data_IF_826157644044
#
_entry.id   IF_826157644044
#
_cell.length_a   1.000
_cell.length_b   1.000
_cell.length_c   1.000
_cell.angle_alpha   90.00
_cell.angle_beta   90.00
_cell.angle_gamma   90.00
#
_symmetry.space_group_name_H-M   'P 1'
#
loop_
_entity.id
_entity.type
_entity.pdbx_description
1 polymer ?
#
# COMPACT_ATOMS: atom_id res chain seq x y z
N UNK A 1 17.65 1.14 11.02
CA UNK A 1 16.62 1.63 9.30
C UNK A 1 16.83 0.84 8.45
N UNK A 2 18.27 1.81 7.86
CA UNK A 2 18.61 0.99 6.23
C UNK A 2 18.32 -0.44 6.53
N UNK A 3 19.03 -0.83 7.05
CA UNK A 3 19.15 -2.63 6.97
C UNK A 3 17.25 -3.02 7.32
N UNK A 4 16.68 -2.17 7.73
CA UNK A 4 15.32 -2.92 7.70
C UNK A 4 14.59 -2.56 6.70
N UNK A 5 14.53 -0.94 5.63
CA UNK A 5 13.78 -0.90 4.81
C UNK A 5 14.59 -1.65 3.57
N UNK A 6 15.74 -2.08 4.24
CA UNK A 6 16.38 -3.18 2.78
C UNK A 6 15.28 -4.29 3.31
N UNK A 7 14.76 -5.14 4.12
CA UNK A 7 14.41 -6.13 4.57
C UNK A 7 12.78 -6.11 3.82
N UNK A 8 12.36 -4.74 4.16
CA UNK A 8 10.92 -4.47 3.93
C UNK A 8 10.73 -4.85 2.57
N UNK A 9 11.77 -4.18 1.57
CA UNK A 9 11.51 -3.73 -0.23
C UNK A 9 12.03 -4.83 -0.25
N UNK A 10 12.53 -6.07 0.15
CA UNK A 10 12.52 -7.42 -0.51
C UNK A 10 11.42 -8.41 -0.06
N UNK A 11 10.40 -8.04 0.88
CA UNK A 11 9.07 -8.18 1.31
C UNK A 11 8.31 -7.65 0.46
N UNK A 12 8.09 -6.43 -0.04
CA UNK A 12 7.65 -5.91 -1.03
C UNK A 12 7.68 -6.64 -2.69
N UNK A 13 9.22 -7.08 -3.35
CA UNK A 13 9.22 -7.40 -4.10
C UNK A 13 8.36 -8.76 -4.74
N UNK A 14 9.13 -9.81 -3.32
CA UNK A 14 8.25 -10.64 -3.28
C UNK A 14 6.99 -11.11 -3.30
N UNK A 15 6.34 -10.15 -2.65
CA UNK A 15 4.73 -10.31 -2.55
C UNK A 15 4.82 -9.43 -4.25
N UNK A 16 4.99 -8.40 -4.33
CA UNK A 16 4.55 -8.19 -5.97
C UNK A 16 5.09 -9.44 -6.88
N UNK A 17 6.21 -10.07 -6.98
CA UNK A 17 5.97 -11.15 -7.96
C UNK A 17 5.37 -11.69 -7.44
N UNK A 18 5.08 -12.51 -6.74
CA UNK A 18 3.69 -13.70 -6.45
C UNK A 18 2.63 -12.98 -7.11
N UNK A 19 2.37 -12.06 -6.90
CA UNK A 19 0.93 -11.44 -7.37
C UNK A 19 0.85 -11.01 -8.70
N UNK A 20 2.19 -10.77 -9.82
CA UNK A 20 2.40 -11.07 -10.80
C UNK A 20 2.13 -11.70 -11.50
N UNK A 21 2.85 -12.90 -11.36
CA UNK A 21 2.56 -14.58 -11.63
C UNK A 21 1.70 -14.45 -11.50
N UNK A 22 0.81 -14.72 -10.45
CA UNK A 22 -1.01 -15.07 -10.13
C UNK A 22 -1.96 -14.19 -11.60
N UNK A 23 -1.37 -12.75 -11.60
CA UNK A 23 -2.45 -11.88 -12.45
C UNK A 23 -2.30 -12.50 -13.79
N UNK A 24 -1.02 -12.63 -14.51
CA UNK A 24 -0.20 -12.68 -15.20
C UNK A 24 -0.63 -14.04 -16.15
N UNK A 25 -0.82 -14.93 -15.12
CA UNK A 25 -1.35 -16.24 -15.48
C UNK A 25 -3.01 -16.48 -15.80
N UNK A 26 -3.53 -15.62 -15.37
CA UNK A 26 -5.02 -15.47 -15.25
C UNK A 26 -5.31 -14.76 -16.81
N UNK A 27 -4.63 -13.46 -17.19
CA UNK A 27 -4.88 -12.58 -17.68
C UNK A 27 -4.00 -12.35 -18.91
N UNK A 28 -2.72 -13.18 -19.26
CA UNK A 28 -1.84 -12.94 -20.22
C UNK A 28 -1.80 -14.68 -20.84
N UNK A 29 -2.52 -15.26 -21.45
CA UNK A 29 -2.43 -16.55 -22.36
C UNK A 29 -1.34 -17.13 -22.45
N UNK A 30 -0.45 -16.80 -22.92
CA UNK A 30 0.90 -17.14 -23.89
C UNK A 30 2.20 -16.33 -23.20
N UNK A 31 2.73 -15.73 -22.49
CA UNK A 31 3.65 -15.56 -21.95
C UNK A 31 3.87 -14.65 -20.30
N UNK A 32 4.61 -14.60 -19.81
CA UNK A 32 4.46 -14.13 -18.39
C UNK A 32 4.63 -12.36 -18.87
N UNK A 33 3.74 -11.37 -18.47
CA UNK A 33 4.03 -10.01 -18.19
C UNK A 33 3.70 -9.56 -16.93
N UNK A 34 5.14 -9.05 -16.25
CA UNK A 34 5.11 -8.28 -14.93
C UNK A 34 4.57 -6.87 -14.88
N UNK A 35 4.00 -6.65 -16.20
CA UNK A 35 3.30 -5.24 -16.10
C UNK A 35 1.96 -5.76 -17.36
N UNK A 36 0.56 -5.90 -17.12
CA UNK A 36 -0.15 -5.77 -18.33
C UNK A 36 0.03 -4.70 -18.94
N UNK A 37 -0.29 -4.77 -20.29
CA UNK A 37 -0.33 -3.91 -21.17
C UNK A 37 -1.76 -3.14 -21.44
N UNK A 38 -1.98 -3.96 -20.88
CA UNK A 38 -3.47 -2.66 -20.51
C UNK A 38 -3.50 -1.13 -19.98
N UNK A 39 -2.53 -1.66 -19.05
CA UNK A 39 -2.13 -0.57 -18.04
C UNK A 39 -2.08 0.45 -18.24
N UNK A 40 -1.97 1.84 -18.55
CA UNK A 40 -1.09 2.71 -18.83
C UNK A 40 0.07 2.97 -19.28
N UNK A 41 1.08 2.34 -17.76
CA UNK A 41 2.09 2.09 -18.06
C UNK A 41 3.02 0.76 -18.79
N UNK A 42 2.08 -0.04 -18.84
CA UNK A 42 2.77 -1.48 -19.65
C UNK A 42 2.25 -0.99 -20.92
N UNK A 43 1.03 -0.29 -21.13
CA UNK A 43 0.74 0.18 -22.72
C UNK A 43 1.93 0.67 -23.23
N UNK A 44 2.55 2.11 -22.83
CA UNK A 44 3.32 2.42 -22.86
C UNK A 44 4.60 2.36 -23.06
N UNK A 45 5.32 1.33 -22.29
CA UNK A 45 6.35 0.39 -22.40
C UNK A 45 6.05 -0.47 -23.45
N UNK A 46 5.22 -1.64 -23.99
CA UNK A 46 5.35 -2.01 -24.69
C UNK A 46 4.84 -1.28 -26.31
N UNK A 47 4.19 -0.21 -26.82
CA UNK A 47 4.17 0.54 -27.68
C UNK A 47 5.80 0.93 -27.98
N UNK A 48 7.17 1.10 -26.83
CA UNK A 48 8.43 1.97 -27.06
C UNK A 48 9.07 0.73 -27.25
N UNK A 49 8.99 -0.71 -27.27
CA UNK A 49 9.55 -1.96 -27.46
C UNK A 49 10.77 -2.50 -26.23
N UNK A 50 10.13 -1.64 -24.80
CA UNK A 50 11.02 -1.78 -23.90
C UNK A 50 11.15 -3.32 -23.79
N UNK A 51 12.08 -3.82 -23.66
CA UNK A 51 12.76 -4.95 -23.09
C UNK A 51 12.35 -5.45 -21.95
N UNK A 52 11.96 -6.83 -21.77
CA UNK A 52 11.07 -6.85 -21.12
C UNK A 52 11.92 -7.49 -19.62
N UNK A 53 13.07 -7.71 -19.41
CA UNK A 53 14.18 -7.10 -18.39
C UNK A 53 13.82 -5.90 -17.72
N UNK A 54 14.25 -4.87 -18.38
CA UNK A 54 13.84 -3.44 -18.08
C UNK A 54 12.59 -3.44 -17.11
N UNK A 55 11.34 -3.94 -18.00
CA UNK A 55 9.85 -3.61 -17.09
C UNK A 55 9.54 -4.37 -16.32
N UNK A 56 10.46 -5.69 -16.15
CA UNK A 56 10.89 -6.77 -14.53
C UNK A 56 11.52 -5.81 -13.73
N UNK A 57 12.58 -5.13 -14.02
CA UNK A 57 13.67 -4.08 -13.57
C UNK A 57 12.66 -3.35 -12.42
N UNK A 58 11.65 -2.40 -13.59
CA UNK A 58 10.74 -1.49 -12.93
C UNK A 58 9.62 -2.05 -11.81
N UNK A 59 9.00 -2.84 -12.09
CA UNK A 59 8.42 -3.64 -11.73
C UNK A 59 8.97 -4.02 -9.54
N UNK A 60 9.73 -4.87 -9.73
CA UNK A 60 10.60 -4.72 -8.73
C UNK A 60 10.86 -3.94 -8.41
N UNK A 61 11.37 -2.62 -8.87
CA UNK A 61 11.52 -1.45 -7.94
C UNK A 61 10.27 -0.69 -7.38
N UNK A 62 8.94 -0.78 -8.24
CA UNK A 62 8.21 0.02 -7.54
C UNK A 62 7.68 -1.11 -6.15
N UNK A 63 7.48 -2.35 -6.62
CA UNK A 63 7.18 -3.10 -5.47
C UNK A 63 8.34 -3.25 -3.88
N UNK A 64 9.42 -2.78 -4.50
CA UNK A 64 9.87 -2.37 -3.39
C UNK A 64 10.14 -1.23 -2.72
N UNK A 65 9.57 0.04 -3.08
CA UNK A 65 9.20 1.07 -3.07
C UNK A 65 7.98 0.80 -2.29
N UNK A 66 7.23 0.40 -2.37
CA UNK A 66 5.73 0.03 -1.44
C UNK A 66 6.03 -0.41 -0.40
N UNK A 67 6.84 -2.03 -0.17
CA UNK A 67 6.68 -2.38 0.76
C UNK A 67 7.90 -1.51 2.04
N UNK A 68 8.51 -0.58 1.65
CA UNK A 68 9.39 0.79 2.29
C UNK A 68 8.06 1.54 3.17
N UNK A 69 7.26 1.67 2.03
CA UNK A 69 5.81 2.95 2.41
C UNK A 69 5.57 1.84 3.42
N UNK A 70 5.05 0.94 3.42
CA UNK A 70 4.26 0.21 4.56
C UNK A 70 5.02 0.27 5.42
N UNK A 71 6.16 -0.10 5.71
CA UNK A 71 7.20 -0.22 6.77
C UNK A 71 6.89 1.04 7.03
N UNK A 72 7.14 2.16 6.47
CA UNK A 72 7.09 3.58 6.88
C UNK A 72 5.55 4.00 7.55
N UNK A 73 4.38 3.23 7.23
CA UNK A 73 3.27 3.66 7.83
C UNK A 73 3.20 2.75 9.23
N UNK A 74 3.74 1.09 9.47
CA UNK A 74 3.55 0.95 10.55
C UNK A 74 4.09 2.00 11.83
N UNK A 75 5.79 2.31 11.51
CA UNK A 75 5.90 3.24 12.47
C UNK A 75 5.73 4.42 12.71
N UNK A 76 4.30 4.97 12.17
CA UNK A 76 3.26 5.93 12.42
C UNK A 76 2.75 5.37 13.62
N UNK A 77 2.26 4.62 13.86
CA UNK A 77 1.67 3.91 15.38
C UNK A 77 2.64 3.20 16.49
N UNK A 78 3.47 3.20 16.16
CA UNK A 78 5.05 3.26 17.49
C UNK A 78 5.07 4.30 18.00
N UNK A 79 4.97 5.78 17.16
CA UNK A 79 5.24 6.97 18.23
C UNK A 79 3.59 7.27 19.15
N UNK A 80 4.21 7.67 20.05
CA UNK A 80 3.62 8.27 21.09
C UNK A 80 2.63 9.87 20.63
N UNK A 81 1.64 9.10 19.54
CA UNK A 81 1.17 10.27 18.69
C UNK A 81 -0.62 9.97 19.35
N UNK A 82 -1.38 10.68 19.38
CA UNK A 82 -2.71 10.19 19.56
C UNK A 82 -3.40 9.62 18.45
N UNK A 83 -3.98 8.38 18.91
CA UNK A 83 -4.75 7.51 17.51
C UNK A 83 -5.35 8.73 16.13
N UNK A 84 -6.10 9.50 16.86
CA UNK A 84 -6.16 10.40 15.46
C UNK A 84 -5.02 11.15 14.50
N UNK A 85 -3.68 11.43 15.31
CA UNK A 85 -2.52 11.71 14.83
C UNK A 85 -2.07 10.36 13.99
N UNK A 86 -1.54 9.55 14.18
CA UNK A 86 -1.17 8.27 13.42
C UNK A 86 -2.17 7.80 12.76
N UNK A 87 -3.27 7.82 12.43
CA UNK A 87 -4.36 7.15 11.57
C UNK A 87 -4.31 8.61 10.53
N UNK A 88 -4.69 9.45 10.53
CA UNK A 88 -4.50 10.76 9.40
C UNK A 88 -2.87 10.62 8.74
N UNK A 89 -2.20 10.47 9.50
CA UNK A 89 -0.75 10.46 9.02
C UNK A 89 -0.46 9.53 8.03
N UNK A 90 -1.32 8.30 8.65
CA UNK A 90 -0.82 7.22 8.03
C UNK A 90 -1.80 7.08 6.74
N UNK A 91 -3.07 7.54 7.01
CA UNK A 91 -3.79 7.83 5.88
C UNK A 91 -3.62 8.59 4.25
N UNK A 92 -2.90 9.95 4.90
CA UNK A 92 -1.99 10.59 3.93
C UNK A 92 -1.23 9.96 3.42
N UNK A 93 -0.28 9.15 3.99
CA UNK A 93 0.98 8.40 3.22
C UNK A 93 0.51 7.32 2.47
N UNK A 94 -0.66 6.64 2.20
CA UNK A 94 -0.95 6.08 1.95
C UNK A 94 -1.47 6.39 0.60
N UNK A 95 -2.31 7.76 0.80
CA UNK A 95 -3.10 8.60 -0.28
C UNK A 95 -1.83 8.99 -1.04
N UNK A 96 -1.25 9.48 -0.89
CA UNK A 96 0.06 10.40 -1.57
C UNK A 96 1.64 9.34 -1.76
N UNK A 97 1.66 8.19 -1.46
CA UNK A 97 2.41 7.39 -1.65
C UNK A 97 1.93 5.86 -2.53
N UNK A 98 1.07 5.63 -1.27
CA UNK A 98 0.69 4.23 -2.14
C UNK A 98 -0.22 3.78 -3.22
N UNK A 99 -1.45 4.88 -3.69
CA UNK A 99 -1.76 5.22 -4.98
C UNK A 99 -1.03 5.61 -6.53
N UNK A 100 -0.31 6.48 -5.76
CA UNK A 100 0.75 6.82 -7.08
C UNK A 100 1.42 5.55 -7.75
N UNK A 101 2.55 4.74 -6.86
CA UNK A 101 3.40 3.68 -6.71
C UNK A 101 2.27 2.52 -7.46
N UNK A 102 1.09 2.24 -6.65
CA UNK A 102 0.32 1.33 -6.99
C UNK A 102 -0.16 1.65 -8.71
N UNK A 103 -0.30 3.13 -9.25
CA UNK A 103 -0.70 3.38 -10.33
C UNK A 103 0.65 3.27 -11.33
N UNK A 104 1.55 3.26 -10.69
CA UNK A 104 2.86 2.87 -11.79
C UNK A 104 2.91 1.74 -12.15
N UNK A 105 3.22 0.57 -10.80
CA UNK A 105 2.47 -0.97 -10.92
C UNK A 105 1.72 -1.85 -11.53
N UNK A 106 0.89 -0.32 -12.94
CA UNK A 106 -0.75 -0.71 -13.42
C UNK A 106 -1.39 -1.28 -12.43
N UNK A 107 -1.59 -1.07 -11.46
CA UNK A 107 -2.71 -1.84 -10.66
C UNK A 107 -4.29 -1.47 -10.59
N UNK A 108 -4.30 0.11 -11.33
CA UNK A 108 -5.06 1.20 -11.21
C UNK A 108 -5.33 1.82 -12.37
N UNK A 109 -6.81 2.02 -13.10
CA UNK A 109 -6.77 2.23 -14.01
C UNK A 109 -6.59 4.33 -14.37
N UNK A 110 -5.51 4.71 -14.87
CA UNK A 110 -5.58 5.97 -14.84
C UNK A 110 -6.36 6.77 -15.65
N UNK A 111 -7.98 6.97 -14.74
CA UNK A 111 -8.64 7.85 -14.69
C UNK A 111 -9.67 8.27 -13.63
N UNK A 112 -10.05 9.96 -13.55
CA UNK A 112 -10.01 10.99 -12.53
C UNK A 112 -11.34 10.58 -11.78
N UNK A 113 -12.23 9.84 -12.40
CA UNK A 113 -13.39 9.14 -11.71
C UNK A 113 -12.68 8.07 -10.40
N UNK A 114 -12.19 7.00 -11.35
CA UNK A 114 -11.79 5.79 -10.38
C UNK A 114 -11.05 6.26 -9.47
N UNK A 115 -10.09 7.53 -9.33
CA UNK A 115 -8.91 8.09 -8.23
C UNK A 115 -9.85 8.53 -7.53
N UNK A 116 -11.37 9.02 -7.76
CA UNK A 116 -12.04 9.80 -6.98
C UNK A 116 -12.74 9.21 -5.78
N UNK A 117 -13.65 7.71 -6.56
CA UNK A 117 -14.16 6.76 -5.85
C UNK A 117 -13.41 5.80 -4.79
N UNK A 118 -11.82 5.56 -5.15
CA UNK A 118 -10.78 5.24 -4.28
C UNK A 118 -10.53 6.26 -3.23
N UNK A 119 -10.72 7.54 -3.29
CA UNK A 119 -10.06 8.48 -2.35
C UNK A 119 -11.54 8.16 -1.22
N UNK A 120 -12.97 8.14 -1.65
CA UNK A 120 -13.98 7.79 -0.98
C UNK A 120 -13.98 6.12 -0.30
N UNK A 121 -13.85 5.85 -1.04
CA UNK A 121 -13.85 3.93 -0.24
C UNK A 121 -12.73 4.03 0.56
N UNK A 122 -11.46 4.23 0.38
CA UNK A 122 -10.28 4.70 1.20
C UNK A 122 -10.71 5.49 2.32
N UNK A 123 -11.50 6.43 2.36
CA UNK A 123 -11.73 7.19 3.67
C UNK A 123 -12.66 6.35 4.49
N UNK A 124 -13.80 5.64 3.94
CA UNK A 124 -14.97 5.04 4.72
C UNK A 124 -13.87 4.06 5.53
N UNK A 125 -13.24 3.13 5.03
CA UNK A 125 -12.40 2.29 5.96
C UNK A 125 -11.58 2.56 6.97
N UNK A 126 -11.24 4.11 6.72
CA UNK A 126 -10.78 4.37 7.81
C UNK A 126 -11.19 5.30 8.76
N UNK A 127 -12.41 6.04 8.38
CA UNK A 127 -13.47 5.92 9.72
C UNK A 127 -13.70 4.77 10.22
N UNK A 128 -13.87 3.68 9.82
CA UNK A 128 -14.14 2.32 10.17
C UNK A 128 -13.47 2.00 11.39
N UNK A 129 -12.06 1.89 10.47
CA UNK A 129 -11.13 1.52 11.74
C UNK A 129 -10.69 2.92 12.80
N UNK A 130 -11.00 3.83 12.52
CA UNK A 130 -10.75 5.05 14.04
C UNK A 130 -11.74 4.47 14.82
N UNK A 131 -12.88 4.08 14.20
CA UNK A 131 -14.11 4.43 15.04
C UNK A 131 -13.99 3.49 16.47
N UNK A 132 -13.46 1.79 15.48
CA UNK A 132 -13.35 0.69 15.92
C UNK A 132 -12.37 0.97 17.07
N UNK A 133 -11.56 1.63 16.83
CA UNK A 133 -9.85 1.79 18.07
C UNK A 133 -10.43 2.65 18.70
N UNK A 134 -11.10 3.46 18.42
CA UNK A 134 -11.30 4.60 19.43
C UNK A 134 -12.15 3.79 20.74
N UNK A 135 -12.96 3.46 19.82
CA UNK A 135 -14.40 2.49 20.96
C UNK A 135 -13.11 1.00 22.11
N UNK A 136 -12.03 0.97 21.52
CA UNK A 136 -11.27 -0.25 22.06
C UNK A 136 -10.30 0.24 22.98
N UNK A 137 -9.87 1.83 22.60
CA UNK A 137 -8.61 2.50 23.32
C UNK A 137 -9.51 3.29 24.79
N UNK A 138 -11.12 3.33 24.27
CA UNK A 138 -11.29 4.15 25.35
C UNK A 138 -11.81 3.32 26.57
N UNK A 139 -11.73 2.14 25.94
CA UNK A 139 -12.59 0.75 27.20
C UNK A 139 -11.09 0.48 28.12
N UNK A 140 -10.35 0.19 27.13
CA UNK A 140 -8.44 -0.09 27.91
C UNK A 140 -8.50 1.08 28.79
N UNK A 141 -8.62 2.35 29.05
CA UNK A 141 -8.74 3.51 29.72
C UNK A 141 -9.62 3.11 30.80
N UNK A 142 -10.63 3.09 30.80
CA UNK A 142 -11.61 3.09 31.45
C UNK A 142 -11.18 1.93 32.53
N UNK A 143 -10.94 0.35 31.88
CA UNK A 143 -10.10 -0.75 32.78
C UNK A 143 -9.21 -0.03 33.72
N UNK A 144 -7.86 0.37 33.07
CA UNK A 144 -6.78 1.24 34.14
C UNK A 144 -7.49 1.80 34.93
N UNK A 145 -7.73 2.88 34.92
CA UNK A 145 -8.98 4.06 35.83
C UNK A 145 -9.36 3.11 36.88
N UNK A 146 -10.21 2.27 36.67
CA UNK A 146 -10.76 1.13 37.48
C UNK A 146 -10.34 0.38 38.70
N UNK A 147 -9.26 -0.51 37.77
CA UNK A 147 -8.15 -1.02 38.27
C UNK A 147 -7.30 -0.01 39.61
N UNK A 148 -6.90 0.91 39.13
CA UNK A 148 -6.07 2.14 40.15
C UNK A 148 -7.07 2.53 41.49
N UNK A 149 -8.38 3.04 40.83
CA UNK A 149 -9.45 3.56 41.90
C UNK A 149 -9.97 2.54 42.93
N UNK A 150 -9.65 1.11 42.72
CA UNK A 150 -10.28 0.27 43.37
C UNK A 150 -8.65 -0.49 44.70
N UNK A 151 -7.61 -0.14 44.36
CA UNK A 151 -6.45 -0.05 44.91
C UNK A 151 -6.14 1.04 45.90
#
# INVERSE_FOLDING_TARGET
MLKQSFSDALKGIFIGLILSIFFSYLFSPELYLPLSPNSTVGRWMFLHHVHGSLVMLYCALVWGAIGVLFSFGSLLFQKDWSLLRATLSHYLLMLLGFIPLATLAGWFPARLGFYLSLVVEFTLVYVIIWLVSHHFYKKQVQEINQSIANH
#
